data_IF_318281000212
#
_entry.id   IF_318281000212
#
_cell.length_a   1.000
_cell.length_b   1.000
_cell.length_c   1.000
_cell.angle_alpha   90.00
_cell.angle_beta   90.00
_cell.angle_gamma   90.00
#
_symmetry.space_group_name_H-M   'P 1'
#
loop_
_entity.id
_entity.type
_entity.pdbx_description
1 polymer ?
#
# COMPACT_ATOMS: atom_id res chain seq x y z
N UNK A 1 4.81 -15.30 -14.75
CA UNK A 1 3.43 -14.34 -14.34
C UNK A 1 4.02 -13.42 -13.59
N UNK A 2 4.35 -11.95 -14.48
CA UNK A 2 5.01 -10.99 -14.21
C UNK A 2 4.70 -10.41 -13.18
N UNK A 3 5.23 -10.39 -12.38
CA UNK A 3 5.33 -9.62 -10.89
C UNK A 3 4.52 -8.44 -11.25
N UNK A 4 3.56 -7.96 -11.31
CA UNK A 4 3.09 -6.66 -11.17
C UNK A 4 3.59 -5.68 -10.31
N UNK A 5 4.42 -4.97 -10.15
CA UNK A 5 5.11 -4.28 -9.40
C UNK A 5 4.07 -2.74 -9.58
N UNK A 6 3.69 -2.56 -8.73
CA UNK A 6 2.39 -1.53 -7.97
C UNK A 6 3.11 -0.44 -8.17
N UNK A 7 3.44 0.45 -9.02
CA UNK A 7 4.03 1.57 -8.76
C UNK A 7 3.32 2.75 -8.63
N UNK A 8 2.93 3.24 -7.11
CA UNK A 8 2.21 4.76 -7.44
C UNK A 8 2.86 5.66 -7.68
N UNK A 9 2.37 6.87 -8.65
CA UNK A 9 2.63 7.77 -9.15
C UNK A 9 2.83 9.13 -8.45
N UNK A 10 1.33 9.43 -8.18
CA UNK A 10 0.63 10.45 -7.01
C UNK A 10 -0.31 10.14 -6.44
N UNK A 11 -0.90 11.44 -6.04
CA UNK A 11 -2.54 11.14 -5.12
C UNK A 11 -2.96 12.17 -4.87
N UNK A 12 -3.99 11.62 -4.84
CA UNK A 12 -5.52 13.16 -5.07
C UNK A 12 -6.38 12.99 -4.10
N UNK A 13 -6.67 14.33 -3.54
CA UNK A 13 -7.88 14.44 -2.42
C UNK A 13 -9.52 14.95 -2.89
N UNK A 14 -10.26 14.49 -2.91
CA UNK A 14 -11.65 14.56 -3.28
C UNK A 14 -12.69 14.82 -1.70
N UNK A 15 -12.83 16.35 -2.07
CA UNK A 15 -14.36 16.29 -1.40
C UNK A 15 -15.77 16.02 -1.94
N UNK A 16 -16.40 15.09 -1.34
CA UNK A 16 -17.39 14.41 -1.29
C UNK A 16 -18.32 14.74 -1.04
N UNK A 17 -18.53 15.08 0.28
CA UNK A 17 -19.95 15.78 1.25
C UNK A 17 -19.23 16.97 2.05
N UNK A 18 -19.58 18.51 2.23
CA UNK A 18 -18.98 19.24 3.13
C UNK A 18 -20.29 19.64 3.61
N UNK A 19 -21.36 18.72 3.79
CA UNK A 19 -22.06 19.49 4.82
C UNK A 19 -21.76 19.34 6.51
N UNK A 20 -21.80 19.71 7.37
CA UNK A 20 -21.31 20.09 8.41
C UNK A 20 -22.07 19.64 9.43
N UNK A 21 -21.45 18.06 9.63
CA UNK A 21 -21.95 16.92 10.30
C UNK A 21 -21.52 15.78 10.02
N UNK A 22 -21.54 16.00 8.53
CA UNK A 22 -21.36 14.76 7.40
C UNK A 22 -20.09 15.07 6.61
N UNK A 23 -19.40 15.44 6.93
CA UNK A 23 -18.02 16.02 5.58
C UNK A 23 -17.46 14.94 5.64
N UNK A 24 -17.29 14.46 4.01
CA UNK A 24 -16.90 13.29 3.94
C UNK A 24 -15.68 13.65 2.55
N UNK A 25 -14.57 13.00 2.78
CA UNK A 25 -13.08 13.34 1.78
C UNK A 25 -12.78 12.21 1.31
N UNK A 26 -12.32 11.75 0.47
CA UNK A 26 -11.53 10.47 -0.13
C UNK A 26 -10.38 11.16 -0.49
N UNK A 27 -9.33 10.00 -0.46
CA UNK A 27 -8.09 10.23 -1.27
C UNK A 27 -7.40 9.27 -1.83
N UNK A 28 -7.44 9.29 -3.22
CA UNK A 28 -7.23 8.26 -4.37
C UNK A 28 -5.89 8.44 -4.67
N UNK A 29 -5.10 7.21 -4.74
CA UNK A 29 -3.72 6.94 -5.20
C UNK A 29 -4.08 6.49 -6.76
N UNK A 30 -2.81 6.73 -7.43
CA UNK A 30 -3.04 6.62 -9.17
C UNK A 30 -1.43 6.02 -9.12
N UNK A 31 -1.76 5.08 -10.25
CA UNK A 31 -0.66 4.02 -10.32
C UNK A 31 -0.14 4.30 -11.53
N UNK A 32 0.95 4.35 -11.97
CA UNK A 32 1.57 4.23 -12.96
C UNK A 32 0.88 4.36 -14.54
N UNK A 33 -0.71 3.12 -14.23
CA UNK A 33 -0.91 2.58 -15.34
C UNK A 33 -2.15 4.04 -15.97
N UNK A 34 -1.90 5.01 -15.03
CA UNK A 34 -2.97 5.79 -14.99
C UNK A 34 -4.63 5.54 -13.90
N UNK A 35 -4.68 4.49 -13.36
CA UNK A 35 -5.86 3.93 -12.60
C UNK A 35 -6.29 4.89 -11.05
N UNK A 36 -6.73 5.18 -10.48
CA UNK A 36 -7.18 5.52 -9.67
C UNK A 36 -7.60 4.79 -8.88
N UNK A 37 -7.42 4.60 -7.58
CA UNK A 37 -8.31 3.16 -6.25
C UNK A 37 -8.35 4.12 -5.18
N UNK A 38 -9.33 4.13 -4.41
CA UNK A 38 -9.86 5.01 -3.11
C UNK A 38 -8.68 4.27 -2.16
N UNK A 39 -7.94 4.48 -1.53
CA UNK A 39 -7.11 4.46 -0.14
C UNK A 39 -7.35 4.90 0.58
N UNK A 40 -7.99 5.83 1.00
CA UNK A 40 -8.25 6.64 2.32
C UNK A 40 -9.84 7.21 1.81
N UNK A 41 -10.76 6.73 3.19
CA UNK A 41 -12.14 7.87 3.38
C UNK A 41 -11.92 8.18 4.82
N UNK A 42 -12.04 9.72 4.64
CA UNK A 42 -12.43 10.95 5.85
C UNK A 42 -13.69 10.72 6.05
N UNK A 43 -14.55 10.64 6.99
CA UNK A 43 -15.61 10.90 7.22
C UNK A 43 -15.62 11.62 8.67
N UNK A 44 -16.90 12.15 8.94
CA UNK A 44 -16.59 13.18 10.38
C UNK A 44 -17.79 12.29 11.00
N UNK A 45 -16.99 11.91 11.98
CA UNK A 45 -18.08 11.29 13.20
C UNK A 45 -18.42 11.84 13.84
N UNK A 46 -17.93 12.89 14.21
CA UNK A 46 -18.71 14.00 15.08
C UNK A 46 -18.48 15.28 14.55
N UNK A 47 -18.80 16.39 14.83
CA UNK A 47 -19.17 17.58 14.62
C UNK A 47 -17.49 17.95 14.83
N UNK A 48 -16.63 18.44 13.88
CA UNK A 48 -15.35 19.01 14.01
C UNK A 48 -14.43 17.65 14.19
N UNK A 49 -14.64 16.54 14.28
CA UNK A 49 -13.80 15.16 14.65
C UNK A 49 -14.09 13.70 13.27
N UNK A 50 -13.13 14.68 12.52
CA UNK A 50 -12.80 13.47 11.06
C UNK A 50 -11.98 12.02 11.39
N UNK A 51 -12.42 11.61 11.04
CA UNK A 51 -11.31 10.57 11.32
C UNK A 51 -11.26 9.68 9.55
N UNK A 52 -10.13 8.96 9.28
CA UNK A 52 -9.51 8.79 8.36
C UNK A 52 -9.43 7.15 8.08
N UNK A 53 -9.88 6.43 7.54
CA UNK A 53 -9.65 4.85 7.66
C UNK A 53 -9.25 4.35 6.30
N UNK A 54 -8.20 3.43 6.34
CA UNK A 54 -8.19 2.79 4.67
C UNK A 54 -9.27 2.28 4.05
N UNK A 55 -9.67 2.33 2.88
CA UNK A 55 -10.61 2.07 2.19
C UNK A 55 -10.49 0.31 2.04
N UNK A 56 -11.47 -0.74 2.20
CA UNK A 56 -11.73 -2.39 1.60
C UNK A 56 -10.82 -2.11 -0.15
N UNK A 57 -11.25 -1.49 -0.61
CA UNK A 57 -10.60 -1.51 -1.88
C UNK A 57 -9.48 -1.68 -2.23
N UNK A 58 -8.60 -0.81 -1.34
CA UNK A 58 -7.39 -0.85 -1.48
C UNK A 58 -6.46 -2.04 -0.71
N UNK A 59 -7.60 -1.96 0.37
CA UNK A 59 -6.93 -3.54 1.19
C UNK A 59 -6.90 -4.70 0.25
N UNK A 60 -8.01 -5.36 -0.65
CA UNK A 60 -8.41 -5.99 -1.39
C UNK A 60 -7.10 -6.41 -2.47
N UNK A 61 -7.05 -5.33 -3.03
CA UNK A 61 -6.23 -5.20 -4.33
C UNK A 61 -4.43 -5.27 -4.12
N UNK A 62 -4.54 -4.73 -2.55
CA UNK A 62 -2.72 -5.05 -2.02
C UNK A 62 -2.90 -5.37 -0.76
N UNK A 63 -3.62 -5.88 -0.34
CA UNK A 63 -3.40 -6.84 1.00
C UNK A 63 -2.01 -7.21 1.40
N UNK A 64 -1.20 -7.58 -0.27
CA UNK A 64 0.56 -8.23 0.20
C UNK A 64 1.29 -7.17 0.26
N UNK A 65 0.25 -5.66 0.74
CA UNK A 65 2.21 -5.10 0.88
C UNK A 65 2.41 -5.01 2.26
N UNK A 66 3.17 -5.49 2.85
CA UNK A 66 3.29 -5.16 4.06
C UNK A 66 3.62 -4.12 4.59
N UNK A 67 2.79 -3.03 3.61
CA UNK A 67 2.90 -1.17 4.61
C UNK A 67 1.74 -0.72 4.86
N UNK A 68 0.85 -1.89 4.55
CA UNK A 68 -0.58 -1.71 5.03
C UNK A 68 -1.29 -2.14 6.07
N UNK A 69 -1.37 -1.58 7.34
CA UNK A 69 -1.94 -2.18 8.40
C UNK A 69 -3.54 -2.10 8.10
N UNK A 70 -4.10 -3.05 7.78
CA UNK A 70 -5.32 -2.78 7.42
C UNK A 70 -6.29 -2.18 8.30
N UNK A 71 -5.72 -1.74 9.90
CA UNK A 71 -6.34 -1.13 10.91
C UNK A 71 -6.14 0.02 10.84
N UNK A 72 -5.31 0.78 10.35
CA UNK A 72 -4.82 2.26 10.00
C UNK A 72 -6.01 2.74 9.98
N UNK A 73 -6.41 3.83 11.36
CA UNK A 73 -7.58 5.26 11.69
C UNK A 73 -6.40 6.12 12.02
N UNK A 74 -6.66 7.12 11.06
CA UNK A 74 -5.83 8.13 11.51
C UNK A 74 -7.35 8.69 12.24
N UNK A 75 -6.64 9.86 13.07
CA UNK A 75 -7.40 11.20 13.43
C UNK A 75 -6.51 12.57 12.58
N UNK A 76 -5.87 12.35 12.09
CA UNK A 76 -5.54 14.03 11.75
C UNK A 76 -5.32 13.88 10.08
N UNK A 77 -5.64 15.02 9.44
CA UNK A 77 -5.08 14.99 8.46
C UNK A 77 -3.64 14.36 7.61
N UNK A 78 -2.74 15.28 8.46
CA UNK A 78 -1.16 15.18 8.15
C UNK A 78 -0.94 13.74 7.93
N UNK A 79 -1.29 12.84 9.00
CA UNK A 79 -1.39 11.28 9.06
C UNK A 79 -1.09 10.72 7.67
N UNK A 80 -2.67 11.24 7.12
CA UNK A 80 -3.10 10.14 6.16
C UNK A 80 -2.20 10.90 4.78
N UNK A 81 -1.75 11.75 4.96
CA UNK A 81 -1.22 13.16 3.97
C UNK A 81 0.34 12.21 4.13
N UNK A 82 1.66 12.03 5.23
CA UNK A 82 2.37 11.52 5.17
C UNK A 82 2.27 9.85 4.15
N UNK A 83 1.08 9.24 5.04
CA UNK A 83 0.85 7.78 4.33
C UNK A 83 1.29 7.54 3.10
N UNK A 84 0.10 8.43 2.44
CA UNK A 84 -0.20 8.65 0.87
C UNK A 84 1.93 8.93 0.23
N UNK A 85 2.21 9.69 0.86
CA UNK A 85 3.71 10.16 0.40
C UNK A 85 4.44 9.38 0.46
N UNK A 86 4.49 8.48 1.60
CA UNK A 86 5.44 7.62 1.82
C UNK A 86 5.04 6.35 0.37
N UNK A 87 4.26 6.31 -0.07
CA UNK A 87 3.42 5.22 -0.78
C UNK A 87 3.99 5.89 -2.11
N UNK A 88 3.79 6.95 -2.47
CA UNK A 88 4.39 7.44 -3.75
C UNK A 88 6.02 7.56 -3.67
N UNK A 89 6.84 7.68 -2.94
CA UNK A 89 8.28 7.72 -2.58
C UNK A 89 8.74 6.54 -2.99
N UNK A 90 8.03 5.32 -2.04
CA UNK A 90 8.79 4.49 -2.08
C UNK A 90 8.45 3.45 -3.45
N UNK A 91 9.54 3.26 -4.31
CA UNK A 91 8.84 2.07 -5.14
C UNK A 91 8.81 0.90 -4.63
N UNK A 92 7.74 0.26 -5.27
CA UNK A 92 7.12 -1.14 -4.14
C UNK A 92 8.03 -2.04 -5.14
N UNK A 93 9.27 -2.34 -4.85
CA UNK A 93 10.18 -3.69 -5.20
C UNK A 93 9.57 -4.53 -4.37
N UNK A 94 8.83 -5.61 -4.55
CA UNK A 94 8.70 -7.04 -4.02
C UNK A 94 10.04 -7.23 -3.62
N UNK A 95 10.11 -7.02 -2.07
CA UNK A 95 11.11 -7.94 -1.91
C UNK A 95 11.08 -9.30 -2.01
N UNK A 96 11.68 -9.78 -3.04
CA UNK A 96 12.53 -10.88 -3.15
C UNK A 96 13.30 -11.19 -2.39
N UNK A 97 12.78 -12.23 -1.12
CA UNK A 97 14.08 -13.00 -0.59
C UNK A 97 14.86 -13.34 -1.77
N UNK A 98 15.90 -13.19 -1.47
CA UNK A 98 16.92 -13.48 -2.38
C UNK A 98 17.19 -14.89 -1.50
N UNK A 99 16.71 -16.14 -2.30
CA UNK A 99 17.57 -17.18 -2.63
C UNK A 99 19.02 -17.03 -2.66
N UNK A 100 19.98 -17.14 -1.65
CA UNK A 100 21.40 -17.36 -1.12
C UNK A 100 21.20 -18.12 -0.36
N UNK A 101 21.41 -19.73 -0.30
CA UNK A 101 22.68 -19.61 -1.67
C UNK A 101 22.31 -21.10 -1.98
N UNK A 102 22.03 -21.26 -3.44
CA UNK A 102 22.72 -22.52 -4.12
C UNK A 102 24.15 -22.37 -4.17
N UNK A 103 24.83 -22.81 -3.64
CA UNK A 103 26.62 -23.13 -3.39
C UNK A 103 26.42 -24.81 -4.28
N UNK A 104 26.07 -24.98 -5.57
CA UNK A 104 26.75 -26.29 -6.14
C UNK A 104 28.16 -26.28 -5.57
N UNK A 105 28.84 -27.40 -5.32
CA UNK A 105 30.20 -27.36 -5.14
C UNK A 105 30.65 -28.14 -6.87
N UNK A 106 31.58 -27.83 -7.03
CA UNK A 106 32.28 -28.36 -8.28
C UNK A 106 31.87 -30.20 -7.74
N UNK A 107 31.60 -31.03 -8.78
CA UNK A 107 31.80 -32.72 -9.29
C UNK A 107 32.80 -33.14 -9.74
N UNK A 108 33.64 -33.93 -8.88
CA UNK A 108 34.51 -35.40 -9.20
C UNK A 108 34.92 -35.87 -7.89
N UNK A 109 34.68 -37.70 -7.93
CA UNK A 109 34.82 -38.54 -7.60
C UNK A 109 34.33 -39.28 -6.33
N UNK A 110 33.96 -40.31 -6.57
CA UNK A 110 34.27 -41.72 -6.58
C UNK A 110 34.91 -42.25 -4.80
N UNK A 111 33.81 -42.76 -3.92
CA UNK A 111 34.12 -44.17 -3.19
C UNK A 111 32.98 -44.11 -3.11
N UNK A 112 32.04 -45.33 -3.25
CA UNK A 112 32.43 -46.94 -3.40
C UNK A 112 32.09 -47.44 -1.89
N UNK A 113 31.29 -47.98 -1.63
CA UNK A 113 30.67 -48.73 -0.96
C UNK A 113 31.55 -49.83 -0.54
N UNK A 114 31.57 -51.02 0.73
CA UNK A 114 31.55 -51.67 1.61
C UNK A 114 31.30 -52.22 2.82
#
# INVERSE_FOLDING_TARGET
MAADTVEFVSWEEQIISQERGNRVVHYFLKDSSGNLILAVQGTERSVRHMIYVVSDEFIDKYESMNYVNTSTKWRARRDVIDWLSRLVSWPQSKSEYITCGHLEPPSNRTCRST
#
